data_IF_867361328142
#
_entry.id   IF_867361328142
#
_cell.length_a   1.000
_cell.length_b   1.000
_cell.length_c   1.000
_cell.angle_alpha   90.00
_cell.angle_beta   90.00
_cell.angle_gamma   90.00
#
_symmetry.space_group_name_H-M   'P 1'
#
loop_
_entity.id
_entity.type
_entity.pdbx_description
1 polymer ?
#
# COMPACT_ATOMS: atom_id res chain seq x y z
N UNK A 1 -27.27 8.30 -5.24
CA UNK A 1 -27.47 9.86 -4.64
C UNK A 1 -28.11 9.74 -3.15
N UNK A 2 -29.36 8.58 -3.00
CA UNK A 2 -29.94 8.34 -1.76
C UNK A 2 -29.48 7.94 -0.51
N UNK A 3 -28.43 7.08 -1.32
CA UNK A 3 -27.41 6.18 0.15
C UNK A 3 -26.99 6.88 1.04
N UNK A 4 -25.93 8.51 0.37
CA UNK A 4 -25.04 9.09 1.21
C UNK A 4 -26.37 10.16 2.01
N UNK A 5 -27.37 10.37 2.00
CA UNK A 5 -28.47 11.10 2.75
C UNK A 5 -29.18 10.64 3.80
N UNK A 6 -28.95 8.91 3.79
CA UNK A 6 -29.48 7.79 4.73
C UNK A 6 -28.11 8.21 6.29
N UNK A 7 -26.80 8.08 5.45
CA UNK A 7 -25.76 7.91 6.33
C UNK A 7 -26.09 9.67 7.21
N UNK A 8 -26.19 10.58 6.46
CA UNK A 8 -26.47 11.83 7.72
C UNK A 8 -26.98 11.84 7.80
N UNK A 9 -28.69 11.22 7.71
CA UNK A 9 -29.72 11.59 8.54
C UNK A 9 -29.88 10.62 10.11
N UNK A 10 -28.88 9.93 9.49
CA UNK A 10 -28.76 8.09 10.67
C UNK A 10 -30.41 7.86 10.75
N UNK A 11 -31.29 7.75 9.49
CA UNK A 11 -32.56 7.57 9.78
C UNK A 11 -33.13 5.95 9.53
N UNK A 12 -33.45 5.42 9.95
CA UNK A 12 -33.89 3.95 10.58
C UNK A 12 -32.26 3.13 9.85
N UNK A 13 -31.28 3.27 10.34
CA UNK A 13 -30.24 2.71 10.78
C UNK A 13 -30.23 1.70 11.71
N UNK A 14 -29.71 0.03 11.32
CA UNK A 14 -29.58 -0.78 12.35
C UNK A 14 -28.65 -1.33 12.52
N UNK A 15 -27.47 -0.56 12.52
CA UNK A 15 -26.55 -0.99 13.14
C UNK A 15 -25.58 0.20 13.48
N UNK A 16 -24.57 -0.38 14.24
CA UNK A 16 -23.53 0.74 14.95
C UNK A 16 -22.12 -0.20 14.52
N UNK A 17 -20.96 0.77 13.90
CA UNK A 17 -19.78 0.67 14.46
C UNK A 17 -19.00 1.29 15.09
N UNK A 18 -18.12 0.63 16.18
CA UNK A 18 -17.45 1.47 17.10
C UNK A 18 -16.19 1.38 16.82
N UNK A 19 -15.51 2.76 16.88
CA UNK A 19 -14.07 2.96 16.30
C UNK A 19 -13.45 3.19 17.92
N UNK A 20 -12.27 2.17 17.73
CA UNK A 20 -11.80 2.23 19.09
C UNK A 20 -10.19 2.74 19.05
N UNK A 21 -10.31 3.96 19.14
CA UNK A 21 -9.03 4.45 19.62
C UNK A 21 -8.32 4.54 21.34
N UNK A 22 -6.65 4.71 21.11
CA UNK A 22 -6.25 4.53 22.62
C UNK A 22 -5.50 6.18 22.38
N UNK A 23 -5.67 6.62 23.13
CA UNK A 23 -5.26 7.79 23.35
C UNK A 23 -3.92 8.20 24.76
N UNK A 24 -2.76 8.45 24.28
CA UNK A 24 -2.04 8.93 25.58
C UNK A 24 -2.22 9.65 26.70
N UNK A 25 -2.75 9.48 28.04
CA UNK A 25 -2.65 10.34 29.01
C UNK A 25 -2.34 11.79 29.06
N UNK A 26 -3.08 12.36 28.82
CA UNK A 26 -2.56 13.83 28.90
C UNK A 26 -1.96 14.52 30.06
N UNK A 27 -1.63 13.59 31.33
CA UNK A 27 -1.16 13.72 32.50
C UNK A 27 0.62 13.25 32.55
N UNK A 28 1.08 12.92 32.07
CA UNK A 28 2.49 12.64 31.67
C UNK A 28 3.51 13.85 31.47
N UNK A 29 3.43 15.08 31.39
CA UNK A 29 4.29 15.89 30.78
C UNK A 29 4.03 17.43 31.34
N UNK A 30 4.66 17.55 32.37
CA UNK A 30 5.34 18.35 33.57
C UNK A 30 5.92 17.43 35.05
N UNK A 31 6.85 17.29 34.82
CA UNK A 31 8.18 17.60 35.97
C UNK A 31 9.50 17.34 35.30
N UNK A 32 10.41 18.37 34.93
CA UNK A 32 11.95 18.11 34.85
C UNK A 32 12.51 18.49 36.25
N UNK A 33 13.54 18.19 36.49
CA UNK A 33 14.60 18.48 37.02
C UNK A 33 14.73 17.35 38.57
N UNK A 34 15.81 16.95 38.32
CA UNK A 34 16.79 16.70 39.36
C UNK A 34 17.26 14.86 39.60
N UNK A 35 18.39 14.38 39.07
CA UNK A 35 19.07 13.57 39.45
C UNK A 35 18.66 12.28 40.29
N UNK A 36 19.45 10.71 39.69
CA UNK A 36 19.83 10.05 40.43
C UNK A 36 18.52 8.75 40.74
N UNK A 37 18.44 7.58 39.87
CA UNK A 37 18.35 6.59 40.61
C UNK A 37 17.26 5.48 39.76
N UNK A 38 17.85 4.55 39.31
CA UNK A 38 16.99 3.49 38.66
C UNK A 38 16.01 2.86 40.31
N UNK A 39 14.91 2.79 39.78
CA UNK A 39 14.46 1.28 39.89
C UNK A 39 13.54 0.90 38.35
N UNK A 40 13.68 -0.31 38.29
CA UNK A 40 12.67 -1.68 37.45
C UNK A 40 11.38 -1.19 37.63
N UNK A 41 10.33 -1.02 37.47
CA UNK A 41 9.39 -1.63 36.53
C UNK A 41 8.08 -0.39 36.38
N UNK A 42 8.29 -0.05 34.95
CA UNK A 42 7.71 0.58 34.24
C UNK A 42 6.15 0.26 33.98
N UNK A 43 5.41 0.96 35.36
CA UNK A 43 3.54 0.22 35.13
C UNK A 43 3.46 1.01 33.69
N UNK A 44 2.62 0.11 33.11
CA UNK A 44 2.34 0.41 31.17
C UNK A 44 1.14 1.61 31.71
N UNK A 45 1.70 2.76 31.04
CA UNK A 45 0.95 4.36 31.23
C UNK A 45 -0.46 3.72 30.39
N UNK A 46 -1.50 4.22 31.19
CA UNK A 46 -3.11 3.95 31.62
C UNK A 46 -3.35 3.89 30.37
N UNK A 47 -3.31 3.90 28.96
CA UNK A 47 -4.28 4.06 27.95
C UNK A 47 -5.53 4.45 27.46
N UNK A 48 -6.42 5.72 27.71
CA UNK A 48 -7.39 5.79 27.88
C UNK A 48 -8.17 5.55 26.07
N UNK A 49 -9.38 4.57 26.56
CA UNK A 49 -10.20 3.96 25.59
C UNK A 49 -10.93 5.47 25.57
N UNK A 50 -10.91 5.79 23.81
CA UNK A 50 -11.99 6.29 23.32
C UNK A 50 -13.04 5.99 22.24
N UNK A 51 -13.97 5.46 22.39
CA UNK A 51 -14.91 5.35 21.82
C UNK A 51 -15.47 6.22 20.81
N UNK A 52 -15.79 5.85 19.75
CA UNK A 52 -16.21 6.48 18.52
C UNK A 52 -17.43 5.84 17.80
N UNK A 53 -18.91 6.39 17.94
CA UNK A 53 -19.88 5.16 17.00
C UNK A 53 -20.05 5.92 15.92
N UNK A 54 -20.48 4.88 14.96
CA UNK A 54 -20.99 5.31 13.66
C UNK A 54 -21.89 4.70 13.38
N UNK A 55 -23.60 5.06 12.92
CA UNK A 55 -24.58 4.94 12.69
C UNK A 55 -24.60 4.32 11.28
N UNK A 56 -24.85 3.15 11.19
CA UNK A 56 -25.18 2.76 9.30
C UNK A 56 -26.17 1.21 9.17
N UNK A 57 -26.59 1.05 7.78
CA UNK A 57 -27.77 0.52 7.15
C UNK A 57 -26.40 -0.76 6.80
N UNK A 58 -27.21 -2.07 7.39
CA UNK A 58 -26.52 -3.11 7.60
C UNK A 58 -26.44 -3.58 6.23
N UNK A 59 -27.70 -3.63 5.31
CA UNK A 59 -28.23 -3.96 3.68
C UNK A 59 -26.90 -2.80 2.83
N UNK A 60 -26.76 -1.52 3.58
CA UNK A 60 -25.69 -0.91 2.43
C UNK A 60 -24.43 -1.42 2.66
N UNK A 61 -23.95 -1.72 3.82
CA UNK A 61 -22.63 -2.36 4.15
C UNK A 61 -22.65 -3.51 3.33
N UNK A 62 -22.93 -4.10 3.57
CA UNK A 62 -23.09 -6.01 3.30
C UNK A 62 -23.62 -5.93 1.60
N UNK A 63 -23.88 -4.83 1.23
CA UNK A 63 -23.88 -4.86 -0.78
C UNK A 63 -22.64 -4.61 -0.94
N UNK A 64 -21.78 -4.31 -0.25
CA UNK A 64 -20.86 -3.05 -0.90
C UNK A 64 -19.66 -3.39 -0.22
N UNK A 65 -19.62 -4.29 0.92
CA UNK A 65 -18.39 -5.13 1.24
C UNK A 65 -18.52 -6.67 1.77
N UNK A 66 -18.01 -7.44 1.40
CA UNK A 66 -18.36 -9.09 1.47
C UNK A 66 -17.54 -9.51 2.74
N UNK A 67 -16.42 -8.65 3.24
CA UNK A 67 -16.39 -9.27 4.63
C UNK A 67 -17.12 -8.39 5.52
N UNK A 68 -17.60 -7.42 5.34
CA UNK A 68 -18.64 -6.81 6.29
C UNK A 68 -20.30 -8.06 6.10
N UNK A 69 -20.55 -8.47 4.86
CA UNK A 69 -21.36 -9.00 4.76
C UNK A 69 -21.58 -10.47 5.62
N UNK A 70 -20.21 -11.11 5.79
CA UNK A 70 -20.02 -12.42 6.24
C UNK A 70 -19.93 -12.25 7.71
N UNK A 71 -19.06 -11.05 8.42
CA UNK A 71 -19.60 -10.54 9.68
C UNK A 71 -21.32 -10.65 9.95
N UNK A 72 -21.72 -10.02 9.44
CA UNK A 72 -23.06 -9.18 9.38
C UNK A 72 -23.85 -10.30 9.64
N UNK A 73 -23.76 -11.61 8.76
CA UNK A 73 -24.88 -12.47 7.95
C UNK A 73 -23.96 -13.53 8.82
N UNK A 74 -23.54 -13.68 9.31
CA UNK A 74 -22.91 -15.08 10.08
C UNK A 74 -23.28 -16.15 11.28
N UNK A 75 -24.28 -14.79 11.48
CA UNK A 75 -24.69 -15.61 12.47
C UNK A 75 -23.84 -15.38 14.07
N UNK A 76 -22.62 -14.93 13.93
CA UNK A 76 -21.74 -14.14 15.07
C UNK A 76 -22.60 -13.18 15.79
N UNK A 77 -21.40 -12.65 16.99
CA UNK A 77 -22.26 -12.11 17.96
C UNK A 77 -21.99 -10.37 17.34
N UNK A 78 -20.93 -10.01 15.66
CA UNK A 78 -21.81 -8.88 15.38
C UNK A 78 -22.81 -8.60 14.71
N UNK A 79 -23.28 -9.79 14.18
CA UNK A 79 -25.22 -10.39 13.73
C UNK A 79 -25.83 -10.44 14.43
N UNK A 80 -25.42 -10.69 15.67
CA UNK A 80 -26.54 -10.45 16.91
C UNK A 80 -26.95 -9.00 17.73
N UNK A 81 -25.83 -8.62 17.74
CA UNK A 81 -25.71 -7.78 18.56
C UNK A 81 -25.59 -6.12 17.16
N UNK A 82 -25.33 -6.07 16.46
CA UNK A 82 -26.29 -5.36 15.37
C UNK A 82 -24.92 -4.42 15.30
N UNK A 83 -23.50 -5.23 15.82
CA UNK A 83 -22.64 -3.82 16.75
C UNK A 83 -21.19 -4.67 15.62
N UNK A 84 -20.59 -3.96 15.40
CA UNK A 84 -19.21 -3.91 14.83
C UNK A 84 -18.06 -3.58 15.46
N UNK A 85 -17.06 -3.81 16.30
CA UNK A 85 -15.97 -3.20 16.68
C UNK A 85 -14.64 -2.73 15.60
N UNK A 86 -14.22 -1.95 15.95
CA UNK A 86 -13.13 -1.69 14.40
C UNK A 86 -12.44 -1.25 15.60
N UNK A 87 -10.46 -1.53 15.63
CA UNK A 87 -9.82 -1.24 16.52
C UNK A 87 -8.35 -0.71 15.35
N UNK A 88 -7.24 -0.22 15.66
CA UNK A 88 -6.18 -0.01 15.00
C UNK A 88 -6.51 0.81 13.78
N UNK A 89 -7.32 1.85 13.54
CA UNK A 89 -7.67 2.73 12.73
C UNK A 89 -8.41 3.84 13.32
N UNK A 90 -8.16 5.37 12.45
CA UNK A 90 -8.22 6.75 13.07
C UNK A 90 -10.37 6.98 12.46
N UNK A 91 -10.76 6.80 13.67
CA UNK A 91 -12.19 7.29 13.41
C UNK A 91 -11.87 8.32 12.12
N UNK A 92 -11.07 8.91 11.53
CA UNK A 92 -11.51 9.91 10.46
C UNK A 92 -11.45 9.23 9.38
N UNK A 93 -10.31 8.45 9.25
CA UNK A 93 -10.42 7.08 8.28
C UNK A 93 -11.17 6.25 7.95
N UNK A 94 -12.00 5.57 9.25
CA UNK A 94 -12.74 4.86 9.11
C UNK A 94 -13.95 5.44 8.44
N UNK A 95 -14.31 6.87 9.02
CA UNK A 95 -15.50 7.76 8.46
C UNK A 95 -15.38 7.82 7.11
N UNK A 96 -14.02 7.78 6.23
CA UNK A 96 -13.81 8.08 5.11
C UNK A 96 -14.32 6.71 4.06
N UNK A 97 -13.78 5.55 4.90
CA UNK A 97 -14.55 4.03 4.11
C UNK A 97 -15.72 3.98 4.40
N UNK A 98 -16.70 4.55 5.19
CA UNK A 98 -17.80 4.59 5.65
C UNK A 98 -18.48 4.80 4.38
N UNK A 99 -17.81 6.37 4.27
CA UNK A 99 -18.47 7.26 2.96
C UNK A 99 -18.61 6.58 1.51
N UNK A 100 -17.51 5.95 1.36
CA UNK A 100 -16.90 5.26 0.27
C UNK A 100 -18.19 4.23 0.15
N UNK A 101 -18.52 3.68 1.39
CA UNK A 101 -19.84 2.03 1.01
C UNK A 101 -20.79 3.11 0.51
N UNK A 102 -21.21 3.98 0.72
CA UNK A 102 -22.65 4.81 0.96
C UNK A 102 -22.34 5.75 -0.96
N UNK A 103 -21.42 5.35 -1.32
CA UNK A 103 -21.18 5.76 -2.74
C UNK A 103 -20.83 7.24 -2.66
N UNK A 104 -20.31 7.79 -1.94
CA UNK A 104 -19.68 9.02 -2.20
C UNK A 104 -18.12 8.62 -2.73
N UNK A 105 -17.67 9.84 -3.51
CA UNK A 105 -16.23 10.06 -4.18
C UNK A 105 -15.48 10.09 -3.35
N UNK A 106 -14.48 9.50 -3.09
CA UNK A 106 -13.04 10.03 -2.41
C UNK A 106 -12.48 11.36 -2.84
N UNK A 107 -12.78 12.45 -2.16
CA UNK A 107 -11.65 13.83 -2.33
C UNK A 107 -9.74 13.01 -1.64
N UNK A 108 -9.30 12.98 -2.35
CA UNK A 108 -7.92 12.99 -2.26
C UNK A 108 -6.94 14.13 -1.90
N UNK A 109 -8.27 15.14 -1.80
CA UNK A 109 -7.22 16.21 -1.31
C UNK A 109 -6.57 16.04 0.54
N UNK A 110 -6.51 15.16 0.62
CA UNK A 110 -5.76 14.24 1.65
C UNK A 110 -4.56 14.06 1.67
N UNK A 111 -3.96 14.04 2.98
CA UNK A 111 -2.48 13.97 2.68
C UNK A 111 -1.72 12.50 2.49
N UNK A 112 -0.80 11.64 1.46
CA UNK A 112 -0.70 10.64 1.47
C UNK A 112 -0.84 9.83 2.38
N UNK A 113 -0.43 10.05 3.89
CA UNK A 113 -0.48 8.94 4.91
C UNK A 113 -2.04 8.84 4.82
N UNK A 114 -2.75 9.60 5.12
CA UNK A 114 -4.34 9.29 5.55
C UNK A 114 -4.95 8.49 3.75
N UNK A 115 -4.36 8.29 2.91
CA UNK A 115 -4.32 7.65 1.67
C UNK A 115 -3.75 6.46 2.04
N UNK A 116 -2.69 5.85 2.27
CA UNK A 116 -1.82 4.83 2.86
C UNK A 116 -2.72 4.06 4.06
N UNK A 117 -2.95 4.86 4.87
CA UNK A 117 -3.93 4.36 5.67
C UNK A 117 -5.59 3.87 5.31
N UNK A 118 -6.14 4.24 4.43
CA UNK A 118 -7.85 4.28 3.59
C UNK A 118 -7.16 2.71 3.13
N UNK A 119 -6.52 2.71 2.46
CA UNK A 119 -5.48 1.55 1.67
C UNK A 119 -5.22 0.62 2.17
N UNK A 120 -4.70 0.52 3.29
CA UNK A 120 -4.46 -0.43 4.43
C UNK A 120 -6.00 -1.50 4.99
N UNK A 121 -6.90 0.16 5.63
CA UNK A 121 -8.02 -0.72 5.90
C UNK A 121 -8.83 -1.10 4.64
N UNK A 122 -8.65 -0.62 3.47
CA UNK A 122 -9.79 -1.26 2.61
C UNK A 122 -9.05 -3.12 2.01
N UNK A 123 -7.69 -3.16 2.24
CA UNK A 123 -7.18 -4.57 2.22
C UNK A 123 -7.69 -5.20 3.48
N UNK A 124 -7.65 -4.79 4.72
CA UNK A 124 -8.17 -5.64 5.61
C UNK A 124 -9.47 -5.98 5.76
N UNK A 125 -10.21 -5.14 4.72
CA UNK A 125 -11.72 -5.52 4.64
C UNK A 125 -12.00 -6.40 3.34
N UNK A 126 -11.19 -6.21 2.45
CA UNK A 126 -11.22 -6.91 0.99
C UNK A 126 -11.84 -6.27 0.02
N UNK A 127 -12.06 -4.84 -0.09
CA UNK A 127 -12.23 -3.60 -0.73
C UNK A 127 -11.54 -3.36 -1.82
N UNK A 128 -10.76 -4.32 -2.80
CA UNK A 128 -10.17 -3.79 -4.01
C UNK A 128 -10.10 -3.04 -4.70
N UNK A 129 -11.41 -2.93 -4.92
CA UNK A 129 -11.73 -1.49 -5.56
C UNK A 129 -11.33 -0.43 -5.28
N UNK A 130 -11.31 0.30 -3.72
CA UNK A 130 -10.92 0.62 -2.85
C UNK A 130 -9.58 0.79 -2.77
N UNK A 131 -8.72 -0.44 -2.64
CA UNK A 131 -7.20 -0.71 -2.59
C UNK A 131 -6.69 -0.06 -3.77
N UNK A 132 -7.08 -0.48 -4.83
CA UNK A 132 -6.92 0.13 -6.58
C UNK A 132 -6.66 1.62 -6.50
N UNK A 133 -7.85 2.06 -5.94
CA UNK A 133 -7.77 3.78 -6.39
C UNK A 133 -7.13 4.83 -5.18
N UNK A 134 -6.54 3.81 -4.02
CA UNK A 134 -5.57 4.34 -2.81
C UNK A 134 -4.36 4.34 -3.69
N UNK A 135 -3.71 3.36 -4.33
CA UNK A 135 -2.30 2.53 -5.08
C UNK A 135 -2.37 3.73 -6.13
N UNK A 136 -3.42 3.87 -6.74
CA UNK A 136 -2.92 4.45 -8.12
C UNK A 136 -3.12 6.06 -7.76
N UNK A 137 -3.52 6.26 -6.78
CA UNK A 137 -3.41 7.90 -6.26
C UNK A 137 -1.95 8.14 -5.62
N UNK A 138 -1.92 7.13 -4.82
CA UNK A 138 -0.33 7.33 -4.09
C UNK A 138 0.92 7.38 -5.41
N UNK A 139 0.58 6.77 -6.40
CA UNK A 139 1.65 6.39 -7.61
C UNK A 139 1.48 7.78 -8.23
N UNK A 140 0.26 8.47 -8.62
CA UNK A 140 0.04 9.71 -9.29
C UNK A 140 0.82 10.66 -8.69
N UNK A 141 1.08 10.53 -7.19
CA UNK A 141 1.75 11.85 -5.96
C UNK A 141 3.54 11.53 -6.83
N UNK A 142 3.85 10.43 -7.03
CA UNK A 142 5.18 10.34 -6.85
C UNK A 142 5.76 11.27 -7.78
N UNK A 143 6.87 12.35 -7.17
CA UNK A 143 7.29 13.33 -8.20
C UNK A 143 8.76 13.38 -7.51
N UNK A 144 9.82 14.48 -7.68
CA UNK A 144 11.04 14.37 -7.64
C UNK A 144 10.99 15.13 -5.96
N UNK A 145 9.83 15.47 -5.62
CA UNK A 145 10.09 16.42 -4.46
C UNK A 145 9.39 15.39 -3.60
N UNK A 146 8.28 14.70 -3.55
CA UNK A 146 7.52 14.07 -2.76
C UNK A 146 7.83 12.75 -2.32
N UNK A 147 8.87 11.81 -3.47
CA UNK A 147 8.88 10.59 -3.47
C UNK A 147 9.92 10.04 -2.04
N UNK A 148 11.01 10.81 -1.63
CA UNK A 148 11.01 10.66 -0.20
C UNK A 148 10.41 10.74 1.01
N UNK A 149 9.69 11.68 1.30
CA UNK A 149 8.26 11.33 1.93
C UNK A 149 7.82 10.00 2.07
N UNK A 150 7.11 10.01 0.45
CA UNK A 150 6.46 8.65 0.04
C UNK A 150 6.80 7.65 0.69
N UNK A 151 8.25 7.35 0.25
CA UNK A 151 9.22 6.35 0.49
C UNK A 151 8.81 6.00 2.56
N UNK A 152 9.19 7.05 3.01
CA UNK A 152 9.45 7.12 4.74
C UNK A 152 7.34 6.78 4.54
N UNK A 153 6.36 7.03 4.40
CA UNK A 153 5.42 6.75 4.68
C UNK A 153 4.63 5.41 4.24
N UNK A 154 5.44 4.88 2.91
CA UNK A 154 5.23 3.06 2.51
C UNK A 154 5.76 2.38 3.48
N UNK A 155 7.43 3.16 4.28
CA UNK A 155 7.73 1.88 4.92
C UNK A 155 7.18 1.37 6.30
N UNK A 156 6.51 3.25 6.73
CA UNK A 156 5.90 3.12 8.41
C UNK A 156 4.95 2.23 7.82
N UNK A 157 4.19 2.50 6.71
CA UNK A 157 2.70 1.64 6.29
C UNK A 157 2.96 0.17 6.45
N UNK A 158 4.12 -0.31 5.91
CA UNK A 158 4.53 -1.30 5.31
C UNK A 158 3.78 -2.27 3.89
N UNK A 159 4.25 -0.56 3.46
CA UNK A 159 3.14 -0.81 1.99
C UNK A 159 4.30 -0.90 1.18
N UNK A 160 4.51 -2.67 0.58
CA UNK A 160 5.78 -2.91 -0.24
C UNK A 160 5.67 -2.18 -1.42
N UNK A 161 4.16 -2.57 -1.96
CA UNK A 161 3.78 -2.22 -3.54
C UNK A 161 4.17 -0.59 -4.07
N UNK A 162 4.27 0.32 -2.78
CA UNK A 162 4.56 1.60 -2.71
C UNK A 162 5.36 2.22 -2.81
N UNK A 163 6.25 1.37 -1.33
CA UNK A 163 7.82 1.34 -1.25
C UNK A 163 8.77 0.41 -2.52
N UNK A 164 8.06 -0.32 -3.32
CA UNK A 164 9.31 -0.69 -4.28
C UNK A 164 8.93 0.17 -5.70
N UNK A 165 7.82 0.92 -6.09
CA UNK A 165 7.75 1.74 -6.86
C UNK A 165 8.65 3.18 -6.07
N UNK A 166 8.56 3.46 -5.07
CA UNK A 166 9.52 4.63 -5.13
C UNK A 166 10.73 4.59 -5.47
N UNK A 167 11.05 3.20 -4.66
CA UNK A 167 12.77 2.75 -4.71
C UNK A 167 13.12 2.84 -6.00
N UNK A 168 12.22 2.46 -7.09
CA UNK A 168 12.63 2.40 -8.27
C UNK A 168 12.53 3.70 -8.94
N UNK A 169 11.50 4.57 -8.45
CA UNK A 169 11.88 6.14 -9.23
C UNK A 169 13.25 6.39 -8.49
N UNK A 170 13.71 6.32 -7.10
CA UNK A 170 14.94 6.85 -6.68
C UNK A 170 16.38 6.07 -7.20
N UNK A 171 16.15 5.05 -7.80
CA UNK A 171 17.24 4.22 -8.62
C UNK A 171 17.76 5.11 -10.08
N UNK A 172 16.47 6.11 -10.52
CA UNK A 172 16.89 6.57 -11.60
C UNK A 172 17.32 7.93 -11.01
N UNK A 173 16.70 7.98 -10.22
CA UNK A 173 17.16 10.04 -9.86
C UNK A 173 17.67 9.39 -8.82
N UNK A 174 19.22 9.25 -8.34
CA UNK A 174 20.13 9.11 -7.34
C UNK A 174 20.71 10.58 -6.66
N UNK A 175 20.32 11.68 -7.75
CA UNK A 175 20.48 13.04 -6.61
C UNK A 175 19.96 13.41 -5.77
N UNK A 176 18.84 12.70 -5.59
CA UNK A 176 17.07 13.04 -4.32
C UNK A 176 18.39 12.28 -2.99
N UNK A 177 19.08 11.58 -3.13
CA UNK A 177 19.86 10.86 -1.95
C UNK A 177 20.45 11.77 -1.10
N UNK A 178 20.80 13.48 -1.72
CA UNK A 178 21.55 14.42 -1.23
C UNK A 178 20.49 15.36 -0.33
N UNK A 179 19.16 15.11 -0.49
CA UNK A 179 18.17 16.40 -0.22
C UNK A 179 18.32 15.82 1.65
N UNK A 180 17.78 17.16 2.51
CA UNK A 180 17.65 16.93 3.83
C UNK A 180 16.62 16.18 4.33
N UNK A 181 15.55 15.86 3.75
CA UNK A 181 14.48 14.68 3.97
C UNK A 181 14.81 13.55 3.81
N UNK A 182 15.55 13.24 3.36
CA UNK A 182 16.11 11.99 3.19
C UNK A 182 17.25 11.63 4.08
N UNK A 183 17.70 12.17 5.13
CA UNK A 183 18.69 12.68 6.10
C UNK A 183 17.72 12.11 7.36
N UNK A 184 16.68 12.16 6.71
CA UNK A 184 15.23 12.26 8.17
C UNK A 184 14.71 11.14 7.92
N UNK A 185 14.84 10.18 7.16
CA UNK A 185 14.61 8.10 7.07
C UNK A 185 15.35 7.74 8.38
N UNK A 186 14.92 6.19 8.77
CA UNK A 186 15.80 5.47 9.30
C UNK A 186 16.51 5.14 8.51
N UNK A 187 17.61 4.64 9.25
CA UNK A 187 18.94 4.58 8.83
C UNK A 187 18.84 3.35 7.87
N UNK A 188 18.01 2.03 8.28
CA UNK A 188 17.56 1.00 7.53
C UNK A 188 17.26 1.24 6.27
N UNK A 189 16.38 2.44 6.11
CA UNK A 189 16.14 2.78 4.46
C UNK A 189 16.95 3.51 4.05
N UNK A 190 17.88 4.37 4.46
CA UNK A 190 18.83 5.05 3.74
C UNK A 190 20.19 3.68 3.14
N UNK A 191 20.07 3.09 3.48
CA UNK A 191 21.25 1.88 3.49
C UNK A 191 20.16 0.70 2.67
N UNK A 192 19.18 0.72 2.62
CA UNK A 192 18.49 -0.12 1.51
C UNK A 192 18.70 0.83 0.14
N UNK A 193 17.94 2.50 0.07
CA UNK A 193 18.16 2.92 -1.13
C UNK A 193 19.72 3.03 -1.38
N UNK A 194 20.97 3.09 -0.81
CA UNK A 194 22.13 3.32 -1.08
C UNK A 194 22.49 1.90 -1.91
N UNK A 195 22.18 0.57 -0.74
CA UNK A 195 22.32 -0.61 -1.81
C UNK A 195 21.90 -0.73 -2.94
N UNK A 196 20.82 -0.06 -3.23
CA UNK A 196 20.22 -0.65 -4.56
C UNK A 196 20.55 0.59 -5.23
N UNK A 197 21.20 1.49 -5.00
CA UNK A 197 22.03 2.78 -6.00
C UNK A 197 22.96 2.25 -6.60
N UNK A 198 23.86 1.60 -5.47
CA UNK A 198 25.30 1.04 -6.09
C UNK A 198 24.87 -0.06 -6.65
N UNK A 199 24.55 -0.75 -6.32
CA UNK A 199 23.77 -1.98 -7.32
C UNK A 199 23.66 -1.84 -8.81
N UNK A 200 22.81 -1.05 -9.14
CA UNK A 200 22.13 -0.36 -10.10
C UNK A 200 23.45 0.71 -10.90
N UNK A 201 24.46 1.19 -10.16
CA UNK A 201 25.51 1.51 -10.91
C UNK A 201 26.83 0.32 -11.38
N UNK A 202 26.81 -0.59 -10.29
CA UNK A 202 27.83 -1.60 -11.04
C UNK A 202 27.03 -2.36 -12.19
N UNK A 203 26.00 -2.16 -12.61
CA UNK A 203 25.23 -3.17 -14.00
C UNK A 203 25.30 -1.67 -15.34
N UNK A 204 26.94 -1.81 -15.22
CA UNK A 204 27.18 -1.35 -16.85
C UNK A 204 27.66 -2.41 -17.20
N UNK A 205 26.57 -2.62 -18.33
CA UNK A 205 26.76 -4.08 -18.87
C UNK A 205 28.10 -4.60 -19.38
N UNK A 206 28.54 -5.51 -19.12
CA UNK A 206 30.16 -6.16 -19.54
C UNK A 206 30.22 -6.54 -21.34
N UNK A 207 28.56 -6.08 -22.14
CA UNK A 207 28.93 -6.41 -23.25
C UNK A 207 28.69 -5.30 -24.73
N UNK A 208 28.51 -4.29 -23.83
CA UNK A 208 28.19 -3.14 -24.85
C UNK A 208 29.48 -2.56 -25.28
N UNK A 209 30.97 -2.78 -24.71
CA UNK A 209 32.13 -2.59 -24.73
C UNK A 209 32.72 -3.36 -25.59
N UNK A 210 32.58 -4.16 -26.47
CA UNK A 210 33.35 -4.18 -27.87
C UNK A 210 32.67 -3.72 -28.95
N UNK A 211 33.26 -2.87 -29.28
CA UNK A 211 33.44 -1.86 -30.90
C UNK A 211 33.47 -3.15 -31.87
N UNK A 212 32.95 -3.99 -32.61
CA UNK A 212 33.10 -5.41 -33.33
C UNK A 212 33.37 -4.22 -34.59
N UNK A 213 34.57 -4.61 -34.82
CA UNK A 213 35.47 -3.89 -36.03
C UNK A 213 35.44 -4.94 -36.97
N UNK A 214 34.54 -4.74 -38.13
CA UNK A 214 34.92 -6.27 -39.12
C UNK A 214 36.36 -5.95 -39.29
N UNK A 215 36.88 -7.02 -39.40
CA UNK A 215 38.09 -7.34 -39.84
C UNK A 215 38.02 -7.90 -41.23
N UNK A 216 38.12 -7.37 -42.22
CA UNK A 216 37.85 -7.40 -44.00
C UNK A 216 39.36 -8.54 -44.14
N UNK A 217 38.59 -9.56 -44.56
CA UNK A 217 39.73 -10.07 -46.09
C UNK A 217 40.17 -11.82 -45.79
N UNK A 218 39.57 -12.21 -46.40
CA UNK A 218 40.25 -13.88 -46.35
C UNK A 218 39.44 -15.09 -45.89
N UNK A 219 38.57 -15.80 -46.67
CA UNK A 219 37.95 -16.95 -46.34
C UNK A 219 38.75 -17.65 -47.36
N UNK A 220 39.46 -18.76 -47.68
CA UNK A 220 39.78 -19.55 -48.30
C UNK A 220 38.67 -20.75 -48.32
N UNK A 221 37.83 -20.74 -49.73
CA UNK A 221 36.44 -21.67 -50.11
C UNK A 221 36.66 -23.12 -49.59
N UNK A 222 36.52 -23.64 -48.64
CA UNK A 222 35.98 -25.24 -48.33
C UNK A 222 34.55 -25.39 -48.50
N UNK A 223 34.67 -25.99 -50.05
CA UNK A 223 33.43 -26.54 -50.58
C UNK A 223 32.70 -27.96 -49.45
N UNK A 224 31.57 -27.54 -49.00
CA UNK A 224 30.36 -28.40 -48.71
C UNK A 224 30.23 -29.66 -49.16
N UNK A 225 30.10 -30.76 -48.76
CA UNK A 225 29.46 -31.98 -49.49
C UNK A 225 27.92 -31.93 -49.31
N UNK A 226 27.02 -31.87 -50.45
CA UNK A 226 25.87 -31.49 -50.09
C UNK A 226 25.01 -33.20 -49.41
N UNK A 227 23.61 -33.04 -49.44
CA UNK A 227 22.39 -33.98 -49.52
C UNK A 227 21.85 -34.18 -48.09
N UNK A 228 20.34 -34.67 -48.14
CA UNK A 228 19.49 -34.27 -48.93
C UNK A 228 18.27 -34.30 -48.42
N UNK A 229 17.32 -33.61 -49.19
CA UNK A 229 15.79 -32.96 -49.45
C UNK A 229 14.79 -33.71 -48.96
N UNK A 230 14.30 -33.63 -47.75
CA UNK A 230 12.80 -34.99 -47.20
C UNK A 230 11.97 -33.79 -47.99
N UNK A 231 10.54 -34.97 -48.63
CA UNK A 231 9.48 -34.70 -49.04
C UNK A 231 8.28 -34.33 -48.18
N UNK A 232 7.71 -33.55 -48.82
CA UNK A 232 6.39 -33.58 -48.36
C UNK A 232 5.56 -34.53 -48.56
N UNK A 233 4.42 -34.78 -46.98
CA UNK A 233 2.99 -35.44 -47.08
C UNK A 233 1.89 -34.47 -46.55
N UNK A 234 1.05 -33.80 -47.51
CA UNK A 234 0.11 -34.41 -47.85
C UNK A 234 -0.95 -35.05 -46.98
N UNK A 235 -2.33 -34.45 -46.92
CA UNK A 235 -3.31 -34.33 -46.51
C UNK A 235 -4.18 -35.78 -46.01
N UNK A 236 -5.06 -35.39 -45.08
CA UNK A 236 -6.79 -36.13 -44.91
C UNK A 236 -6.69 -37.85 -43.86
N UNK A 237 -7.78 -37.48 -43.67
CA UNK A 237 -9.11 -37.34 -43.13
C UNK A 237 -9.80 -37.81 -42.19
N UNK A 238 -11.35 -37.34 -41.38
CA UNK A 238 -12.28 -37.68 -41.47
C UNK A 238 -12.17 -39.18 -40.22
N UNK A 239 -12.63 -39.17 -39.14
CA UNK A 239 -13.72 -39.81 -38.20
C UNK A 239 -15.16 -39.33 -37.86
N UNK A 240 -16.02 -40.55 -37.74
CA UNK A 240 -17.59 -40.66 -37.30
C UNK A 240 -17.62 -40.04 -35.83
#
# INVERSE_FOLDING_TARGET
KNALRLLHSTQLADMEFEVHTYAPTPGAAKAGGGTEAVPETAEPAAKVLQVHSFKAHRVIVAARCEWFKKALMSGMQESINRKVIITDTSPVTFRRLLLYLYGAPIAFTVGAEQVCELMLLADRYSIDDLKELCENTLYSLIDEDSVVCLLGIADRYMATALKSKCLSFLSQHAQLTKCEIFKELPQTLQLEVMDLIHWFGRVSEPWNDRGFKPRSSSRHSLKSPSKPRSRSRKSSPSYM
#
